data_IF_569650467349
#
_entry.id   IF_569650467349
#
_cell.length_a   1.000
_cell.length_b   1.000
_cell.length_c   1.000
_cell.angle_alpha   90.00
_cell.angle_beta   90.00
_cell.angle_gamma   90.00
#
_symmetry.space_group_name_H-M   'P 1'
#
loop_
_entity.id
_entity.type
_entity.pdbx_description
1 polymer ?
#
# COMPACT_ATOMS: atom_id res chain seq x y z
N UNK A 1 8.13 28.64 -19.38
CA UNK A 1 8.76 28.76 -18.07
C UNK A 1 6.98 27.94 -17.02
N UNK A 2 6.10 28.11 -17.32
CA UNK A 2 4.90 27.65 -16.32
C UNK A 2 5.30 26.26 -16.66
N UNK A 3 5.13 25.37 -17.53
CA UNK A 3 5.10 24.26 -17.74
C UNK A 3 6.48 23.15 -17.50
N UNK A 4 7.36 24.04 -17.69
CA UNK A 4 8.70 23.56 -16.79
C UNK A 4 8.26 23.45 -15.46
N UNK A 5 7.86 24.19 -14.62
CA UNK A 5 7.43 23.86 -13.16
C UNK A 5 6.57 22.57 -12.67
N UNK A 6 5.54 22.07 -13.44
CA UNK A 6 4.66 21.25 -13.48
C UNK A 6 5.45 19.83 -13.95
N UNK A 7 6.29 20.07 -14.93
CA UNK A 7 7.11 18.68 -15.28
C UNK A 7 8.34 18.41 -14.55
N UNK A 8 8.70 19.53 -13.21
CA UNK A 8 9.60 19.07 -12.13
C UNK A 8 8.65 18.48 -11.55
N UNK A 9 7.21 18.98 -10.85
CA UNK A 9 6.59 18.81 -9.74
C UNK A 9 6.20 17.58 -10.60
N UNK A 10 6.01 16.89 -11.44
CA UNK A 10 5.20 15.45 -11.59
C UNK A 10 6.10 14.16 -11.27
N UNK A 11 7.21 14.07 -11.43
CA UNK A 11 7.55 12.76 -10.57
C UNK A 11 7.49 12.41 -8.92
N UNK A 12 7.07 14.13 -8.38
CA UNK A 12 7.12 13.73 -7.13
C UNK A 12 5.50 13.28 -6.64
N UNK A 13 4.60 13.21 -7.55
CA UNK A 13 3.44 12.19 -7.33
C UNK A 13 3.41 10.97 -7.49
N UNK A 14 4.96 10.23 -8.24
CA UNK A 14 5.29 8.70 -7.83
C UNK A 14 4.39 7.89 -8.54
N UNK A 15 3.76 8.56 -9.44
CA UNK A 15 2.58 7.74 -10.25
C UNK A 15 3.34 6.31 -10.54
N UNK A 16 4.74 6.00 -11.38
CA UNK A 16 5.23 4.13 -11.51
C UNK A 16 4.90 3.38 -9.87
N UNK A 17 5.27 4.46 -8.67
CA UNK A 17 5.05 3.77 -7.43
C UNK A 17 3.78 3.13 -7.24
N UNK A 18 2.99 3.70 -7.73
CA UNK A 18 1.53 3.26 -7.36
C UNK A 18 1.57 1.48 -7.82
N UNK A 19 2.23 1.05 -8.78
CA UNK A 19 2.39 -0.03 -8.64
C UNK A 19 2.36 -1.20 -7.95
N UNK A 20 2.97 -0.79 -6.89
CA UNK A 20 3.80 -1.26 -5.74
C UNK A 20 2.68 -1.63 -4.74
N UNK A 21 1.37 -1.02 -4.97
CA UNK A 21 0.05 -0.64 -4.31
C UNK A 21 -0.90 -1.54 -4.48
N UNK A 22 -0.57 -2.64 -5.53
CA UNK A 22 -1.90 -3.37 -6.91
C UNK A 22 -2.51 -4.33 -5.33
N UNK A 23 -1.24 -5.13 -5.06
CA UNK A 23 -1.53 -6.11 -4.60
C UNK A 23 -2.78 -6.31 -3.25
N UNK A 24 -2.72 -5.06 -2.54
CA UNK A 24 -4.01 -5.08 -1.43
C UNK A 24 -5.45 -4.94 -2.40
N UNK A 25 -5.39 -4.14 -3.93
CA UNK A 25 -6.86 -4.18 -4.82
C UNK A 25 -6.38 -5.81 -5.48
N UNK A 26 -5.84 -5.87 -5.79
CA UNK A 26 -6.08 -7.63 -6.35
C UNK A 26 -6.27 -8.72 -4.96
N UNK A 27 -5.55 -8.43 -3.82
CA UNK A 27 -6.58 -9.04 -2.79
C UNK A 27 -7.93 -9.26 -2.54
N UNK A 28 -8.28 -7.80 -2.62
CA UNK A 28 -9.63 -6.88 -2.34
C UNK A 28 -10.44 -7.82 -3.13
N UNK A 29 -10.02 -7.74 -4.39
CA UNK A 29 -11.00 -8.88 -5.65
C UNK A 29 -11.10 -10.05 -5.63
N UNK A 30 -10.18 -10.85 -5.43
CA UNK A 30 -9.64 -12.05 -5.22
C UNK A 30 -10.38 -12.78 -4.21
N UNK A 31 -10.53 -12.11 -3.03
CA UNK A 31 -11.78 -12.55 -2.06
C UNK A 31 -13.47 -12.36 -2.64
N UNK A 32 -13.56 -12.09 -3.23
CA UNK A 32 -14.95 -11.62 -3.91
C UNK A 32 -15.67 -13.44 -4.46
N UNK A 33 -17.12 -13.67 -4.30
CA UNK A 33 -17.41 -15.23 -5.02
C UNK A 33 -18.44 -14.43 -5.54
N UNK A 34 -18.57 -13.02 -5.59
CA UNK A 34 -19.88 -12.73 -6.81
C UNK A 34 -19.35 -12.20 -8.44
N UNK A 35 -19.68 -12.22 -8.94
CA UNK A 35 -19.30 -11.93 -10.47
C UNK A 35 -19.11 -10.30 -10.16
N UNK A 36 -17.50 -10.05 -10.74
CA UNK A 36 -17.56 -8.78 -10.82
C UNK A 36 -17.76 -7.82 -11.95
N UNK A 37 -18.52 -6.56 -11.90
CA UNK A 37 -18.29 -6.20 -13.75
C UNK A 37 -17.39 -5.40 -13.75
N UNK A 38 -16.23 -5.71 -14.78
CA UNK A 38 -14.91 -5.71 -15.44
C UNK A 38 -15.17 -3.59 -15.33
N UNK A 39 -16.08 -2.89 -15.72
CA UNK A 39 -16.07 -1.44 -16.16
C UNK A 39 -15.42 -0.63 -14.88
N UNK A 40 -15.98 -1.69 -13.61
CA UNK A 40 -16.30 -0.68 -12.35
C UNK A 40 -14.68 -1.17 -11.69
N UNK A 41 -14.65 -2.65 -11.93
CA UNK A 41 -13.10 -2.69 -11.02
C UNK A 41 -12.14 -1.60 -11.94
N UNK A 42 -11.87 -1.25 -13.06
CA UNK A 42 -11.24 -0.67 -14.16
C UNK A 42 -11.03 0.45 -13.71
N UNK A 43 -11.90 0.99 -13.36
CA UNK A 43 -12.84 2.23 -12.55
C UNK A 43 -12.40 2.85 -11.27
N UNK A 44 -12.30 1.51 -10.29
CA UNK A 44 -11.55 1.85 -8.97
C UNK A 44 -9.90 1.74 -9.35
N UNK A 45 -9.24 0.83 -10.19
CA UNK A 45 -7.94 0.82 -10.50
C UNK A 45 -7.17 2.23 -10.90
N UNK A 46 -8.13 2.62 -12.08
CA UNK A 46 -7.80 3.99 -12.66
C UNK A 46 -8.08 5.00 -11.08
N UNK A 47 -8.90 4.98 -10.33
CA UNK A 47 -9.48 6.06 -9.40
C UNK A 47 -8.35 5.94 -7.97
N UNK A 48 -7.69 4.70 -7.83
CA UNK A 48 -6.80 4.27 -6.65
C UNK A 48 -5.37 4.76 -7.16
N UNK A 49 -5.39 4.29 -8.11
CA UNK A 49 -3.51 4.03 -8.62
C UNK A 49 -3.40 5.08 -9.94
N UNK A 50 -4.27 5.75 -10.14
CA UNK A 50 -3.63 6.80 -10.88
C UNK A 50 -3.85 8.07 -10.84
N UNK A 51 -5.01 8.38 -9.80
CA UNK A 51 -5.85 9.93 -8.94
C UNK A 51 -5.18 9.92 -7.35
N UNK A 52 -5.61 8.52 -6.72
CA UNK A 52 -6.10 9.02 -4.89
C UNK A 52 -4.16 9.07 -4.63
N UNK A 53 -3.78 7.57 -4.90
CA UNK A 53 -1.93 7.12 -4.33
C UNK A 53 -1.64 8.17 -5.07
N UNK A 54 -1.40 8.75 -6.12
CA UNK A 54 -0.38 9.81 -6.52
C UNK A 54 -0.32 11.67 -6.04
N UNK A 55 -1.55 11.49 -5.66
CA UNK A 55 -1.80 12.75 -4.89
C UNK A 55 -1.60 12.49 -3.46
N UNK A 56 -1.45 11.49 -2.90
CA UNK A 56 -1.30 11.04 -1.32
C UNK A 56 -0.09 11.31 -1.62
N UNK A 57 0.97 10.96 -2.41
CA UNK A 57 2.17 10.81 -2.12
C UNK A 57 2.84 12.14 -3.13
N UNK A 58 2.63 13.01 -3.60
CA UNK A 58 2.57 14.42 -3.74
C UNK A 58 2.79 15.36 -2.77
N UNK A 59 1.97 15.28 -2.03
CA UNK A 59 1.00 15.82 -0.49
C UNK A 59 2.47 15.32 0.15
N UNK A 60 2.45 14.16 0.60
CA UNK A 60 3.64 14.06 1.06
C UNK A 60 5.37 14.80 0.94
N UNK A 61 5.33 14.05 -0.12
CA UNK A 61 6.68 15.03 -0.78
C UNK A 61 6.66 16.27 -0.54
N UNK A 62 5.07 17.05 -0.83
CA UNK A 62 5.37 18.31 -0.62
C UNK A 62 5.55 18.96 0.74
N UNK A 63 5.05 18.59 1.65
CA UNK A 63 5.50 18.68 3.47
C UNK A 63 6.44 18.08 3.83
N UNK A 64 7.23 17.02 3.30
CA UNK A 64 8.21 16.65 3.43
C UNK A 64 9.62 16.92 3.38
N UNK A 65 9.58 17.44 1.98
CA UNK A 65 10.93 17.85 1.48
C UNK A 65 11.95 17.40 1.31
N UNK A 66 11.57 16.12 1.18
CA UNK A 66 13.30 15.22 1.14
C UNK A 66 14.18 15.20 0.51
N UNK A 67 15.42 15.57 1.07
CA UNK A 67 16.83 15.89 0.02
C UNK A 67 17.46 14.22 -0.02
N UNK A 68 17.07 13.11 0.63
CA UNK A 68 17.47 11.85 0.24
C UNK A 68 16.05 11.03 -0.03
N UNK A 69 16.64 10.01 -0.79
CA UNK A 69 15.73 8.91 -1.57
C UNK A 69 14.57 8.72 -1.11
N UNK A 70 13.14 8.99 -1.50
CA UNK A 70 11.83 8.37 -0.88
C UNK A 70 11.07 7.10 -1.78
N UNK A 71 10.67 6.44 -1.50
CA UNK A 71 10.20 5.77 -2.14
C UNK A 71 9.82 5.81 -3.64
N UNK A 72 10.39 4.83 -4.44
CA UNK A 72 10.68 4.84 -6.26
C UNK A 72 11.10 5.98 -6.43
N UNK A 73 11.71 7.32 -5.95
CA UNK A 73 12.76 7.82 -6.58
C UNK A 73 14.28 7.82 -5.66
N UNK A 74 15.25 7.97 -6.44
CA UNK A 74 16.44 7.98 -5.54
C UNK A 74 16.88 9.10 -5.23
N UNK A 75 16.47 10.24 -6.01
CA UNK A 75 17.03 11.69 -6.22
C UNK A 75 15.41 12.57 -6.29
N UNK A 76 15.24 12.48 -5.29
CA UNK A 76 13.79 13.47 -5.47
C UNK A 76 14.20 14.52 -6.02
N UNK A 77 13.42 15.07 -7.22
CA UNK A 77 13.37 16.62 -7.55
C UNK A 77 13.10 17.73 -6.20
N UNK A 78 13.63 18.75 -6.50
CA UNK A 78 13.09 19.84 -5.35
C UNK A 78 11.15 20.46 -5.45
N UNK A 79 10.90 19.92 -4.44
CA UNK A 79 9.31 20.88 -4.31
C UNK A 79 9.54 21.95 -4.81
N UNK A 80 7.80 22.28 -5.29
CA UNK A 80 7.44 23.85 -6.11
C UNK A 80 5.96 23.72 -5.92
N UNK A 81 5.57 24.79 -5.40
CA UNK A 81 3.81 25.01 -5.33
C UNK A 81 3.30 24.47 -6.61
N UNK A 82 3.30 24.06 -7.96
CA UNK A 82 2.80 23.57 -8.98
C UNK A 82 2.68 22.09 -8.17
N UNK A 83 3.22 21.37 -7.75
CA UNK A 83 2.97 19.97 -7.20
C UNK A 83 1.63 20.05 -6.23
N UNK A 84 1.57 21.22 -5.59
CA UNK A 84 0.13 21.50 -4.84
C UNK A 84 -0.84 21.36 -5.63
N UNK A 85 -1.14 22.40 -6.97
CA UNK A 85 -2.03 22.04 -7.85
C UNK A 85 -2.49 21.19 -8.42
N UNK A 86 -1.06 20.03 -8.61
CA UNK A 86 -1.29 18.86 -9.51
C UNK A 86 -1.99 17.86 -7.98
N UNK A 87 -1.81 18.31 -6.76
CA UNK A 87 -2.52 17.44 -6.11
C UNK A 87 -3.65 17.25 -5.79
N UNK A 88 -4.54 18.78 -5.86
CA UNK A 88 -5.92 19.16 -5.72
C UNK A 88 -6.66 18.94 -7.42
N UNK A 89 -6.12 18.74 -8.24
CA UNK A 89 -6.43 18.32 -8.97
C UNK A 89 -6.39 16.67 -9.43
N UNK A 90 -5.97 16.14 -8.81
CA UNK A 90 -5.75 14.78 -8.55
C UNK A 90 -6.76 14.46 -7.23
N UNK A 91 -6.83 15.31 -6.60
CA UNK A 91 -7.94 14.79 -5.81
C UNK A 91 -9.29 14.59 -5.89
N UNK A 92 -9.62 16.19 -6.82
CA UNK A 92 -10.68 16.25 -6.70
C UNK A 92 -11.13 15.40 -8.36
N UNK A 93 -10.53 15.21 -8.94
CA UNK A 93 -10.23 13.97 -10.13
C UNK A 93 -10.98 12.82 -9.76
N UNK A 94 -9.79 12.26 -8.46
CA UNK A 94 -10.52 10.84 -7.63
C UNK A 94 -11.75 10.77 -6.88
N UNK A 95 -12.32 12.35 -6.37
CA UNK A 95 -13.19 11.77 -6.18
C UNK A 95 -14.61 12.01 -6.85
N UNK A 96 -14.65 12.86 -7.61
CA UNK A 96 -15.74 12.90 -8.95
C UNK A 96 -15.42 11.89 -9.72
N UNK A 97 -14.57 10.75 -9.77
CA UNK A 97 -14.35 9.78 -10.80
C UNK A 97 -14.95 8.40 -9.58
N UNK A 98 -14.61 9.06 -8.53
CA UNK A 98 -15.54 8.17 -7.19
C UNK A 98 -16.65 8.02 -7.36
N UNK A 99 -16.99 8.99 -7.06
CA UNK A 99 -18.95 9.43 -7.20
C UNK A 99 -19.67 8.55 -8.46
N UNK A 100 -19.57 8.57 -9.45
CA UNK A 100 -19.71 7.98 -10.55
C UNK A 100 -19.63 6.30 -10.62
N UNK A 101 -18.85 6.08 -10.14
CA UNK A 101 -18.97 4.15 -9.94
C UNK A 101 -19.65 4.45 -8.74
N UNK A 102 -19.91 4.81 -7.23
CA UNK A 102 -20.75 5.24 -6.39
C UNK A 102 -20.21 5.96 -4.89
N UNK A 103 -21.24 6.37 -4.50
CA UNK A 103 -21.06 7.87 -3.80
C UNK A 103 -20.82 7.10 -2.50
N UNK A 104 -20.55 5.57 -1.92
CA UNK A 104 -20.08 5.03 -1.04
C UNK A 104 -18.88 5.14 -0.98
N UNK A 105 -18.04 4.38 -2.33
CA UNK A 105 -17.10 4.66 -2.88
C UNK A 105 -16.21 5.95 -2.90
N UNK A 106 -16.99 7.03 -3.32
CA UNK A 106 -16.16 8.14 -2.83
C UNK A 106 -16.29 8.65 -1.50
N UNK A 107 -17.02 8.30 -1.08
CA UNK A 107 -16.67 9.23 0.47
C UNK A 107 -15.89 8.21 1.01
N UNK A 108 -15.18 6.77 0.73
CA UNK A 108 -14.49 6.17 1.58
C UNK A 108 -13.27 6.96 1.26
N UNK A 109 -13.08 7.18 -0.60
CA UNK A 109 -11.46 7.39 -0.73
C UNK A 109 -11.39 9.07 -0.44
N UNK A 110 -12.73 10.25 -0.27
CA UNK A 110 -12.18 11.53 0.73
C UNK A 110 -11.79 11.37 2.11
N UNK A 111 -12.47 9.90 3.01
CA UNK A 111 -11.67 9.71 3.73
C UNK A 111 -10.06 9.24 3.84
N UNK A 112 -9.68 8.57 2.79
CA UNK A 112 -8.52 7.85 2.70
C UNK A 112 -7.81 9.30 2.17
N UNK A 113 -7.86 9.88 1.71
CA UNK A 113 -7.46 11.53 1.00
C UNK A 113 -7.09 12.16 2.41
N UNK A 114 -8.44 12.49 3.17
CA UNK A 114 -8.04 13.10 4.50
C UNK A 114 -7.16 12.96 4.83
N UNK A 115 -7.49 11.30 5.66
CA UNK A 115 -6.23 10.65 6.33
C UNK A 115 -5.39 10.64 5.61
N UNK A 116 -4.74 10.47 4.71
CA UNK A 116 -3.19 10.51 3.89
C UNK A 116 -2.51 12.09 4.36
N UNK A 117 -3.65 13.11 3.83
CA UNK A 117 -3.54 14.63 4.34
C UNK A 117 -3.05 14.74 5.97
N UNK A 118 -3.62 14.47 6.73
CA UNK A 118 -3.51 14.18 8.19
C UNK A 118 -1.94 14.22 8.50
N UNK A 119 -1.90 12.51 7.89
CA UNK A 119 -0.27 12.01 7.87
C UNK A 119 0.60 12.68 7.74
N UNK A 120 0.67 13.78 6.76
CA UNK A 120 1.89 14.84 6.69
C UNK A 120 2.03 16.38 6.86
N UNK A 121 0.26 16.65 6.83
CA UNK A 121 0.16 18.21 7.02
C UNK A 121 1.05 19.13 8.21
N UNK A 122 1.51 19.72 8.68
CA UNK A 122 2.50 19.94 9.61
C UNK A 122 1.50 20.83 11.19
N UNK A 123 0.01 20.91 10.75
CA UNK A 123 -0.23 21.17 11.68
C UNK A 123 -0.72 19.99 12.80
N UNK A 124 -0.83 18.73 12.23
CA UNK A 124 -1.09 17.46 12.57
C UNK A 124 -0.37 16.45 12.94
N UNK A 125 0.65 16.03 11.50
CA UNK A 125 1.84 15.32 11.58
C UNK A 125 1.72 13.98 12.30
N UNK A 126 1.10 13.39 12.04
CA UNK A 126 0.41 11.61 12.46
C UNK A 126 2.04 11.03 12.59
N UNK A 127 2.48 11.15 11.05
CA UNK A 127 3.88 10.48 11.52
C UNK A 127 4.88 10.41 12.49
N UNK A 128 4.77 11.52 13.08
CA UNK A 128 5.66 12.39 14.02
C UNK A 128 5.47 10.52 15.61
N UNK A 129 4.27 10.33 15.66
CA UNK A 129 3.62 8.82 16.37
C UNK A 129 3.87 8.07 16.29
N UNK A 130 4.86 6.76 16.70
CA UNK A 130 5.04 5.52 15.79
C UNK A 130 4.42 4.35 15.42
N UNK A 131 3.52 4.33 16.47
CA UNK A 131 2.69 3.81 16.68
C UNK A 131 1.37 4.27 16.21
N UNK A 132 0.81 5.51 16.65
CA UNK A 132 -0.21 6.09 16.05
C UNK A 132 -0.45 6.14 14.58
N UNK A 133 0.70 6.45 14.18
CA UNK A 133 1.13 6.38 12.00
C UNK A 133 1.11 5.44 12.20
N UNK A 134 1.33 4.04 12.49
CA UNK A 134 1.62 3.13 12.03
C UNK A 134 -0.04 2.14 12.12
N UNK A 135 -0.71 2.12 13.05
CA UNK A 135 -1.93 1.48 13.05
C UNK A 135 -3.00 3.11 11.82
N UNK A 136 -2.98 3.83 11.75
CA UNK A 136 -3.31 4.46 10.82
C UNK A 136 -2.94 3.90 9.54
N UNK A 137 -2.08 3.82 8.95
CA UNK A 137 -1.43 3.53 7.99
C UNK A 137 -2.19 2.06 7.39
N UNK A 138 -1.59 0.96 8.44
CA UNK A 138 -1.72 -0.63 8.55
C UNK A 138 -3.11 -0.70 7.80
N UNK A 139 -4.36 -0.03 8.70
CA UNK A 139 -5.57 -0.20 8.80
C UNK A 139 -6.61 0.72 7.14
N UNK A 140 -5.96 1.87 6.89
CA UNK A 140 -6.53 3.17 5.71
C UNK A 140 -5.41 1.87 4.53
N UNK A 141 -4.72 1.67 4.30
CA UNK A 141 -3.82 0.97 3.22
C UNK A 141 -4.11 -0.78 3.22
N UNK A 142 -4.57 -1.35 4.57
CA UNK A 142 -4.78 -2.70 4.30
C UNK A 142 -6.43 -3.05 4.65
N UNK A 143 -7.05 -3.29 5.56
CA UNK A 143 -8.54 -3.67 5.41
C UNK A 143 -9.30 -2.82 5.06
N UNK A 144 -9.31 -1.29 5.33
CA UNK A 144 -10.24 -0.13 4.82
C UNK A 144 -9.70 -0.36 2.92
N UNK A 145 -8.31 -0.13 2.17
CA UNK A 145 -8.56 -0.38 1.03
C UNK A 145 -9.29 -1.56 0.20
N UNK A 146 -8.75 -2.79 1.08
CA UNK A 146 -9.52 -4.02 0.55
C UNK A 146 -10.85 -4.11 0.67
N UNK A 147 -11.71 -3.37 1.65
CA UNK A 147 -13.43 -3.18 1.85
C UNK A 147 -13.28 -1.85 0.51
N UNK A 148 -12.70 -0.86 0.20
CA UNK A 148 -13.23 0.13 -0.81
C UNK A 148 -12.90 -0.18 -1.98
N UNK A 149 -12.21 -1.03 -2.37
CA UNK A 149 -11.60 -2.08 -3.78
C UNK A 149 -13.03 -2.50 -4.01
N UNK A 150 -13.52 -3.23 -2.97
CA UNK A 150 -14.96 -3.97 -3.12
C UNK A 150 -16.16 -3.40 -3.67
N UNK A 151 -16.32 -2.14 -2.25
CA UNK A 151 -17.65 -1.23 -2.52
C UNK A 151 -17.27 -0.37 -3.83
N UNK A 152 -16.10 0.04 -4.33
CA UNK A 152 -16.35 0.56 -5.58
C UNK A 152 -16.62 -0.30 -7.04
N UNK A 153 -16.18 -1.59 -6.43
CA UNK A 153 -16.21 -2.33 -7.66
C UNK A 153 -17.75 -3.06 -7.71
N UNK A 154 -18.67 -2.75 -6.91
CA UNK A 154 -20.06 -3.16 -6.84
C UNK A 154 -20.48 -3.98 -5.78
N UNK A 155 -19.25 -4.77 -5.35
CA UNK A 155 -20.01 -6.13 -4.43
C UNK A 155 -20.87 -5.94 -3.32
N UNK A 156 -21.97 -6.53 -3.35
CA UNK A 156 -23.16 -6.60 -2.41
C UNK A 156 -22.45 -6.47 -0.64
N UNK A 157 -23.04 -5.53 0.07
CA UNK A 157 -22.09 -5.03 0.85
C UNK A 157 -22.71 -6.13 2.12
N UNK A 158 -23.53 -7.18 1.84
CA UNK A 158 -23.73 -8.51 2.90
C UNK A 158 -22.75 -9.37 2.60
N UNK A 159 -21.72 -9.44 1.34
CA UNK A 159 -20.42 -10.24 0.96
C UNK A 159 -19.38 -9.65 1.50
N UNK A 160 -19.21 -8.23 1.41
CA UNK A 160 -18.68 -6.74 1.88
C UNK A 160 -18.19 -7.02 3.24
N UNK A 161 -19.08 -7.52 4.09
CA UNK A 161 -19.28 -7.20 5.57
C UNK A 161 -19.32 -8.99 5.89
N UNK A 162 -19.11 -10.14 5.42
CA UNK A 162 -19.13 -10.72 5.86
C UNK A 162 -18.25 -11.31 6.84
N UNK A 163 -17.95 -12.65 7.84
CA UNK A 163 -17.01 -12.48 8.64
C UNK A 163 -15.56 -13.08 8.30
N UNK A 164 -16.05 -14.23 7.25
CA UNK A 164 -14.76 -14.34 6.66
C UNK A 164 -14.15 -13.54 5.59
N UNK A 165 -14.83 -12.67 5.05
CA UNK A 165 -14.52 -11.51 3.84
C UNK A 165 -13.73 -10.39 4.80
N UNK A 166 -14.12 -10.12 5.72
CA UNK A 166 -13.39 -9.01 6.66
C UNK A 166 -11.87 -9.68 7.89
N UNK A 167 -12.14 -11.12 7.84
CA UNK A 167 -11.13 -11.65 8.43
C UNK A 167 -10.14 -11.90 7.25
N UNK A 168 -10.24 -11.85 6.38
CA UNK A 168 -9.54 -11.49 4.69
C UNK A 168 -9.11 -9.86 4.55
N UNK A 169 -9.53 -9.17 5.23
CA UNK A 169 -9.32 -7.68 5.47
C UNK A 169 -8.19 -7.15 6.81
N UNK A 170 -8.91 -8.14 7.59
CA UNK A 170 -7.50 -8.25 8.83
C UNK A 170 -6.22 -8.87 7.96
N UNK A 171 -6.58 -9.55 7.70
CA UNK A 171 -5.03 -10.39 6.95
C UNK A 171 -4.53 -9.43 5.81
N UNK A 172 -4.74 -8.05 4.87
CA UNK A 172 -4.22 -7.32 4.68
C UNK A 172 -3.87 -6.48 5.58
N UNK A 173 -4.07 -5.81 6.08
CA UNK A 173 -3.60 -5.12 7.79
C UNK A 173 -2.25 -5.64 8.63
N UNK A 174 -2.63 -7.01 8.70
CA UNK A 174 -1.15 -7.94 9.27
C UNK A 174 -0.37 -7.67 8.13
N UNK A 175 -0.79 -8.11 6.86
CA UNK A 175 0.86 -7.75 5.97
C UNK A 175 1.30 -6.40 6.20
N UNK A 176 0.44 -5.51 5.88
CA UNK A 176 0.73 -4.02 5.85
C UNK A 176 1.98 -3.94 7.67
N UNK A 177 1.31 -4.30 8.33
CA UNK A 177 1.68 -4.41 9.72
C UNK A 177 3.33 -4.70 9.39
N UNK A 178 3.32 -6.16 9.19
CA UNK A 178 4.93 -7.01 8.65
C UNK A 178 5.58 -6.33 7.85
N UNK A 179 5.16 -5.42 6.87
CA UNK A 179 5.78 -4.86 5.67
C UNK A 179 6.19 -3.35 5.91
N UNK A 180 4.86 -2.83 6.39
CA UNK A 180 5.15 -1.44 6.21
C UNK A 180 5.98 -0.72 6.89
N UNK A 181 7.09 -1.24 8.02
CA UNK A 181 8.08 -0.70 8.67
C UNK A 181 9.19 -1.42 7.74
N UNK A 182 9.31 -1.81 7.14
CA UNK A 182 10.65 -2.40 6.41
C UNK A 182 10.50 -0.85 5.09
N UNK A 183 9.55 -0.48 4.48
CA UNK A 183 9.90 0.61 3.79
C UNK A 183 10.18 1.96 4.52
N UNK A 184 10.72 2.16 5.82
CA UNK A 184 10.98 3.24 6.16
C UNK A 184 12.49 2.76 6.91
N UNK A 185 13.33 1.46 6.33
CA UNK A 185 14.49 1.25 7.03
C UNK A 185 15.37 1.99 7.08
N UNK A 186 15.82 2.66 5.07
CA UNK A 186 16.71 2.88 4.53
C UNK A 186 16.96 4.88 5.20
N UNK A 187 15.35 5.06 5.72
CA UNK A 187 15.22 6.34 6.04
C UNK A 187 15.55 7.10 7.07
N UNK A 188 15.95 5.82 7.97
CA UNK A 188 16.43 6.45 9.56
C UNK A 188 17.30 7.85 10.38
N UNK A 189 18.07 7.97 8.98
CA UNK A 189 18.66 9.30 9.05
C UNK A 189 17.79 10.59 8.90
N UNK A 190 16.87 10.41 8.01
CA UNK A 190 16.42 11.48 7.51
C UNK A 190 14.94 11.87 8.03
N UNK A 191 14.77 10.66 8.79
CA UNK A 191 13.50 10.60 9.90
C UNK A 191 13.72 11.11 10.64
N UNK A 192 15.27 11.31 11.28
CA UNK A 192 15.46 11.79 12.40
C UNK A 192 16.05 13.36 12.30
N UNK A 193 16.55 13.45 11.15
CA UNK A 193 16.74 15.18 10.71
C UNK A 193 15.25 15.76 10.91
N UNK A 194 14.33 15.27 10.44
CA UNK A 194 13.07 16.10 10.32
C UNK A 194 12.51 15.97 12.27
N UNK A 195 12.81 15.24 12.91
CA UNK A 195 12.10 15.27 14.04
C UNK A 195 11.12 13.85 14.24
N UNK A 196 11.15 13.02 12.75
CA UNK A 196 9.68 11.99 12.95
C UNK A 196 10.10 10.70 13.51
N UNK A 197 9.55 10.37 14.57
CA UNK A 197 9.79 8.93 15.02
C UNK A 197 9.21 7.64 14.23
N UNK A 198 9.58 7.36 13.43
CA UNK A 198 8.55 5.92 12.87
C UNK A 198 9.14 4.63 13.26
N UNK A 199 8.33 3.82 13.41
CA UNK A 199 8.23 2.48 14.40
C UNK A 199 9.78 2.11 13.94
N UNK A 200 9.99 1.59 12.59
CA UNK A 200 11.30 1.12 12.31
C UNK A 200 12.17 1.86 12.38
N UNK A 201 11.96 3.15 13.50
CA UNK A 201 13.21 4.13 13.70
C UNK A 201 13.36 3.83 15.09
N UNK A 202 12.03 3.11 15.62
CA UNK A 202 12.37 3.12 17.49
C UNK A 202 13.16 1.43 17.28
N UNK A 203 12.05 0.18 16.87
CA UNK A 203 12.78 -0.93 16.68
C UNK A 203 13.99 -0.87 16.25
N UNK A 204 14.46 0.04 15.32
CA UNK A 204 15.98 -0.23 15.14
C UNK A 204 16.05 -1.40 13.83
N UNK A 205 17.23 -1.34 13.06
CA UNK A 205 17.21 -2.01 11.79
C UNK A 205 17.19 -3.68 12.44
N UNK A 206 17.62 -4.66 13.19
CA UNK A 206 17.49 -5.33 13.41
C UNK A 206 16.22 -5.82 14.00
N UNK A 207 15.41 -4.55 14.93
CA UNK A 207 14.05 -5.12 15.37
C UNK A 207 13.02 -4.68 13.99
N UNK A 208 13.57 -4.35 13.27
CA UNK A 208 12.57 -3.98 11.99
C UNK A 208 12.09 -5.23 10.88
N UNK A 209 13.13 -5.74 10.96
CA UNK A 209 13.05 -7.62 10.58
C UNK A 209 12.77 -8.45 10.90
N UNK A 210 12.65 -8.45 12.62
CA UNK A 210 12.13 -9.53 13.34
C UNK A 210 11.11 -9.14 13.44
N UNK A 211 10.10 -7.53 13.51
CA UNK A 211 8.86 -7.32 13.94
C UNK A 211 8.19 -7.46 12.64
N UNK A 212 8.91 -7.71 11.45
CA UNK A 212 8.53 -7.82 10.33
C UNK A 212 7.88 -9.04 9.61
N UNK A 213 9.05 -10.18 10.32
CA UNK A 213 8.79 -11.48 10.40
C UNK A 213 7.72 -12.26 11.19
N UNK A 214 7.76 -11.90 12.27
CA UNK A 214 6.41 -12.17 13.17
C UNK A 214 4.66 -11.39 12.37
N UNK A 215 4.77 -10.23 11.93
CA UNK A 215 3.42 -9.77 11.26
C UNK A 215 3.46 -10.27 10.24
N UNK A 216 4.16 -10.89 9.29
CA UNK A 216 3.97 -11.45 7.90
C UNK A 216 3.74 -13.14 8.29
N UNK A 217 4.46 -13.64 8.93
CA UNK A 217 3.69 -14.75 9.69
C UNK A 217 2.42 -14.88 10.61
N UNK A 218 2.09 -14.26 11.28
CA UNK A 218 0.80 -13.98 11.63
C UNK A 218 -0.19 -13.86 10.66
N UNK A 219 -0.12 -12.74 9.86
CA UNK A 219 -0.60 -12.23 8.67
C UNK A 219 -1.15 -13.59 7.38
N UNK A 220 -0.06 -14.86 7.18
CA UNK A 220 0.29 -16.32 6.20
C UNK A 220 -0.82 -16.94 7.23
N UNK A 221 -0.76 -17.26 8.38
CA UNK A 221 -1.31 -17.96 9.29
C UNK A 221 -2.63 -17.85 9.71
N UNK A 222 -3.28 -16.45 9.96
CA UNK A 222 -4.17 -16.42 9.81
C UNK A 222 -4.99 -16.41 8.05
N UNK A 223 -4.34 -16.09 6.93
CA UNK A 223 -5.02 -16.56 5.52
C UNK A 223 -5.14 -18.04 5.80
N UNK A 224 -4.00 -18.60 6.01
CA UNK A 224 -4.41 -19.95 5.85
C UNK A 224 -5.50 -20.73 6.63
N UNK A 225 -5.78 -19.94 7.95
CA UNK A 225 -7.05 -20.56 8.79
C UNK A 225 -8.25 -20.21 7.73
N UNK A 226 -8.63 -19.22 7.08
CA UNK A 226 -9.26 -18.45 6.96
C UNK A 226 -9.56 -19.24 4.87
N UNK A 227 -8.58 -19.56 4.77
CA UNK A 227 -8.96 -20.31 3.28
C UNK A 227 -9.31 -21.78 3.56
N UNK A 228 -8.76 -22.06 5.31
CA UNK A 228 -9.28 -23.50 5.28
C UNK A 228 -10.75 -23.33 5.55
N UNK A 229 -11.18 -22.70 6.51
CA UNK A 229 -12.90 -22.62 6.34
C UNK A 229 -13.41 -21.89 5.18
N UNK A 230 -12.87 -21.47 4.22
CA UNK A 230 -13.57 -21.17 2.84
C UNK A 230 -13.42 -22.00 1.77
N UNK A 231 -12.68 -23.46 2.78
CA UNK A 231 -12.88 -24.49 1.30
C UNK A 231 -11.71 -23.94 0.33
N UNK A 232 -11.31 -22.87 0.17
CA UNK A 232 -10.49 -22.45 -0.87
C UNK A 232 -8.61 -23.18 -0.72
N UNK A 233 -8.26 -24.20 -0.04
CA UNK A 233 -6.96 -24.84 -0.16
C UNK A 233 -6.17 -24.64 -1.24
N UNK A 234 -6.94 -24.38 -2.30
CA UNK A 234 -6.21 -24.07 -3.59
C UNK A 234 -5.62 -22.74 -3.40
N UNK A 235 -6.49 -21.36 -3.27
CA UNK A 235 -5.80 -20.36 -2.96
C UNK A 235 -4.81 -19.97 -2.30
N UNK A 236 -4.90 -20.95 -1.16
CA UNK A 236 -3.71 -21.12 0.10
C UNK A 236 -2.53 -21.64 -0.54
N UNK A 237 -2.20 -22.79 -1.67
CA UNK A 237 -1.32 -23.28 -2.19
C UNK A 237 -0.73 -22.35 -3.59
N UNK A 238 -1.45 -21.16 -4.23
CA UNK A 238 -1.44 -20.38 -5.10
C UNK A 238 -0.49 -19.38 -4.44
N UNK A 239 -0.56 -19.04 -3.28
CA UNK A 239 -0.20 -18.10 -2.13
C UNK A 239 1.19 -18.63 -1.64
N UNK A 240 0.90 -19.57 -1.01
CA UNK A 240 2.56 -20.20 -0.75
C UNK A 240 3.66 -20.25 -1.72
N UNK A 241 3.16 -20.93 -2.86
CA UNK A 241 3.87 -20.65 -4.03
C UNK A 241 4.63 -19.43 -4.51
N UNK A 242 3.59 -18.91 -4.86
CA UNK A 242 4.03 -17.49 -5.67
C UNK A 242 4.84 -16.42 -4.30
N UNK A 243 4.53 -16.59 -2.93
CA UNK A 243 5.47 -15.97 -1.90
C UNK A 243 7.05 -16.65 -1.45
N UNK A 244 7.24 -17.63 -1.86
CA UNK A 244 8.27 -18.38 -1.81
C UNK A 244 9.58 -17.36 -2.42
N UNK A 245 9.53 -16.71 -3.73
CA UNK A 245 10.42 -15.92 -3.98
C UNK A 245 10.49 -14.83 -2.81
N UNK A 246 9.71 -14.07 -2.65
CA UNK A 246 9.22 -13.16 -1.46
C UNK A 246 10.03 -13.76 -0.01
N UNK A 247 9.66 -14.52 0.33
CA UNK A 247 10.50 -14.71 1.74
C UNK A 247 11.93 -15.48 1.24
N UNK A 248 11.88 -16.00 0.01
CA UNK A 248 13.74 -15.46 0.07
C UNK A 248 14.52 -14.67 -0.18
N UNK A 249 13.82 -13.88 -0.87
CA UNK A 249 14.41 -12.61 -1.20
C UNK A 249 14.62 -11.83 0.37
N UNK A 250 13.52 -12.15 1.52
CA UNK A 250 13.73 -11.02 2.88
C UNK A 250 14.57 -11.91 3.27
N UNK A 251 14.58 -12.98 3.60
CA UNK A 251 15.09 -13.68 4.55
C UNK A 251 16.93 -13.66 4.54
N UNK A 252 17.26 -13.61 2.80
CA UNK A 252 18.39 -13.29 2.21
C UNK A 252 19.03 -11.31 2.22
N UNK A 253 17.92 -10.52 2.51
CA UNK A 253 18.05 -9.31 2.78
C UNK A 253 18.20 -8.91 4.70
N UNK A 254 17.58 -9.73 5.19
CA UNK A 254 17.72 -9.67 7.11
C UNK A 254 18.54 -9.91 7.50
N UNK A 255 19.37 -11.32 6.50
CA UNK A 255 21.01 -11.92 6.74
C UNK A 255 22.15 -10.47 6.93
N UNK A 256 21.95 -9.99 5.45
CA UNK A 256 22.77 -8.78 4.86
C UNK A 256 22.64 -7.73 5.86
N UNK A 257 21.55 -7.78 6.36
CA UNK A 257 21.58 -6.39 7.18
C UNK A 257 21.80 -6.19 8.53
N UNK A 258 21.62 -7.68 9.03
CA UNK A 258 22.12 -7.82 10.32
C UNK A 258 23.56 -8.26 10.50
N UNK A 259 24.36 -8.22 9.35
CA UNK A 259 25.64 -8.54 9.46
C UNK A 259 26.47 -6.84 9.00
N UNK A 260 25.91 -6.47 8.02
CA UNK A 260 26.29 -5.38 7.87
C UNK A 260 24.94 -4.07 7.69
N UNK A 261 24.66 -3.18 8.62
CA UNK A 261 23.72 -2.57 8.07
C UNK A 261 23.68 -1.22 7.44
N UNK A 262 24.52 -1.20 6.70
CA UNK A 262 24.28 -0.65 5.31
C UNK A 262 23.45 -1.17 4.24
N UNK A 263 23.48 -2.65 4.79
CA UNK A 263 22.59 -3.46 3.08
C UNK A 263 20.90 -2.75 3.47
N UNK A 264 20.84 -2.13 4.72
CA UNK A 264 19.56 -1.67 4.87
C UNK A 264 18.95 -0.29 4.06
N UNK A 265 19.43 -0.44 2.93
CA UNK A 265 19.44 0.78 1.68
C UNK A 265 17.93 1.02 0.99
N UNK A 266 18.00 1.48 0.24
CA UNK A 266 17.27 2.01 -0.76
C UNK A 266 17.02 0.76 -2.00
N UNK A 267 18.19 0.87 -2.45
CA UNK A 267 17.65 -0.76 -3.43
C UNK A 267 17.27 -1.97 -3.00
N UNK A 268 17.75 -2.36 -1.45
CA UNK A 268 17.23 -3.29 -1.39
C UNK A 268 15.83 -3.66 -0.58
N UNK A 269 15.59 -1.96 -0.73
CA UNK A 269 13.72 -2.04 0.20
C UNK A 269 13.05 -1.95 -1.60
N UNK A 270 13.29 -1.47 -2.37
CA UNK A 270 12.75 -1.33 -3.46
C UNK A 270 12.75 -2.40 -4.48
N UNK A 271 13.96 -3.24 -4.25
CA UNK A 271 14.10 -4.61 -4.85
C UNK A 271 13.24 -5.47 -4.16
N UNK A 272 12.83 -5.17 -2.95
CA UNK A 272 11.86 -6.18 -1.91
C UNK A 272 10.35 -5.42 -2.05
N UNK A 273 10.34 -3.96 -2.61
CA UNK A 273 8.65 -3.78 -2.89
C UNK A 273 8.40 -4.35 -4.13
N UNK A 274 9.44 -4.42 -5.35
CA UNK A 274 8.84 -4.96 -6.38
C UNK A 274 8.58 -6.09 -6.97
N UNK A 275 9.33 -7.11 -5.98
CA UNK A 275 9.55 -8.27 -5.92
C UNK A 275 7.95 -8.64 -5.04
N UNK A 276 8.06 -8.89 -4.04
CA UNK A 276 6.33 -8.53 -3.04
C UNK A 276 5.60 -8.02 -4.55
N UNK A 277 5.44 -7.16 -5.09
CA UNK A 277 4.34 -6.20 -5.69
C UNK A 277 3.56 -7.65 -6.60
N UNK A 278 4.66 -7.93 -7.25
CA UNK A 278 4.65 -9.08 -8.89
C UNK A 278 4.00 -10.10 -8.60
N UNK A 279 4.66 -10.66 -7.17
CA UNK A 279 4.73 -12.34 -6.78
C UNK A 279 2.80 -12.06 -6.22
N UNK A 280 2.86 -11.16 -5.25
CA UNK A 280 1.48 -11.00 -4.37
C UNK A 280 0.57 -10.66 -5.25
N UNK A 281 0.51 -9.95 -6.76
CA UNK A 281 -0.63 -9.37 -7.77
C UNK A 281 -0.72 -10.73 -8.62
N UNK A 282 0.67 -11.25 -9.26
CA UNK A 282 0.18 -12.73 -9.53
C UNK A 282 -0.50 -13.84 -8.72
N UNK A 283 -0.45 -13.53 -7.99
CA UNK A 283 -0.75 -14.75 -6.98
C UNK A 283 -2.41 -14.29 -6.92
N UNK A 284 -3.06 -13.21 -6.41
CA UNK A 284 -4.16 -12.47 -6.49
C UNK A 284 -4.67 -12.76 -7.74
N UNK A 285 -4.22 -12.23 -8.52
CA UNK A 285 -5.09 -12.45 -10.12
C UNK A 285 -5.27 -14.13 -10.26
N UNK A 286 -4.24 -14.78 -10.19
CA UNK A 286 -4.43 -16.16 -10.39
C UNK A 286 -5.47 -16.39 -9.80
N UNK A 287 -6.07 -16.44 -8.58
CA UNK A 287 -6.99 -16.48 -7.78
C UNK A 287 -8.13 -15.91 -8.30
N UNK A 288 -8.17 -14.98 -8.65
CA UNK A 288 -9.11 -14.09 -9.54
C UNK A 288 -9.91 -14.71 -9.98
N UNK A 289 -9.27 -15.31 -11.46
CA UNK A 289 -9.10 -15.90 -12.81
C UNK A 289 -9.29 -16.96 -12.68
N UNK A 290 -9.11 -17.50 -11.67
CA UNK A 290 -9.84 -19.33 -11.50
C UNK A 290 -10.53 -19.41 -11.00
N UNK A 291 -11.54 -18.31 -10.14
CA UNK A 291 -12.17 -18.40 -9.40
C UNK A 291 -13.20 -18.26 -10.25
N UNK A 292 -13.21 -16.93 -11.81
CA UNK A 292 -14.08 -16.69 -11.99
C UNK A 292 -14.42 -17.20 -13.74
N UNK A 293 -13.10 -17.89 -13.93
CA UNK A 293 -12.73 -18.03 -15.18
C UNK A 293 -13.42 -19.63 -15.60
N UNK A 294 -14.50 -20.05 -15.13
CA UNK A 294 -15.44 -21.13 -15.29
C UNK A 294 -16.71 -20.61 -15.50
N UNK A 295 -17.06 -19.40 -15.84
CA UNK A 295 -18.46 -18.75 -16.54
C UNK A 295 -18.32 -18.88 -17.99
#
# INVERSE_FOLDING_TARGET
MILSGYRRALPLLRIPFSVYLMPIFWFGLSAVREPLHVGRVVGVFVVLHLLAYPASNGYNSYYDRDEGSIGGLRRPPKVSQELLHLVWVFDALAIVGAWWLSPLFAAMVAVYLLVSKAYSYEGIRLKKYPLLSTVVVVIFQGAFTFVMTQIGAGVRLTEVLSTDNLLLALVSTLFLCGSYPLTQVYQHQEDRKRGDRTLSLVLGIRGTFVFAAVGLLFGAALLAIVYTFRDELRNLLIFLVATGPITLLFGRWAMQAWHDPAAADFDHTMRMNQVSSLCLSAAFIAMLVWQHGYL
#
